data_IF_572114516530
#
_entry.id   IF_572114516530
#
_cell.length_a   1.000
_cell.length_b   1.000
_cell.length_c   1.000
_cell.angle_alpha   90.00
_cell.angle_beta   90.00
_cell.angle_gamma   90.00
#
_symmetry.space_group_name_H-M   'P 1'
#
loop_
_entity.id
_entity.type
_entity.pdbx_description
1 polymer ?
#
# COMPACT_ATOMS: atom_id res chain seq x y z
N UNK A 1 -12.23 3.54 -20.64
CA UNK A 1 -10.86 2.76 -21.33
C UNK A 1 -10.16 2.40 -20.17
N UNK A 2 -10.14 2.75 -19.07
CA UNK A 2 -8.93 2.54 -18.21
C UNK A 2 -9.64 1.63 -17.03
N UNK A 3 -10.48 1.33 -17.03
CA UNK A 3 -11.35 0.52 -15.74
C UNK A 3 -10.60 -1.05 -15.45
N UNK A 4 -10.69 -1.56 -16.54
CA UNK A 4 -9.84 -2.42 -16.35
C UNK A 4 -8.75 -3.05 -16.13
N UNK A 5 -7.82 -2.15 -16.64
CA UNK A 5 -6.52 -1.84 -16.38
C UNK A 5 -5.74 -1.50 -14.90
N UNK A 6 -7.28 -0.84 -14.42
CA UNK A 6 -7.16 -0.35 -12.83
C UNK A 6 -7.72 -1.16 -11.70
N UNK A 7 -8.80 -2.17 -12.28
CA UNK A 7 -8.85 -3.01 -11.49
C UNK A 7 -7.63 -4.44 -11.53
N UNK A 8 -7.05 -4.88 -12.28
CA UNK A 8 -6.13 -5.67 -12.95
C UNK A 8 -5.41 -5.29 -11.26
N UNK A 9 -4.46 -3.98 -11.71
CA UNK A 9 -3.98 -3.69 -10.71
C UNK A 9 -3.97 -3.42 -9.09
N UNK A 10 -5.43 -3.27 -8.85
CA UNK A 10 -5.95 -2.60 -7.18
C UNK A 10 -6.71 -3.91 -6.56
N UNK A 11 -6.87 -4.97 -7.30
CA UNK A 11 -7.68 -6.17 -6.66
C UNK A 11 -6.92 -7.42 -6.29
N UNK A 12 -5.70 -7.32 -6.47
CA UNK A 12 -4.72 -8.24 -5.93
C UNK A 12 -4.34 -7.31 -4.47
N UNK A 13 -3.92 -5.95 -4.59
CA UNK A 13 -3.53 -5.02 -3.69
C UNK A 13 -4.52 -4.65 -2.26
N UNK A 14 -5.87 -4.45 -3.03
CA UNK A 14 -6.84 -4.86 -2.06
C UNK A 14 -7.43 -5.83 -1.07
N UNK A 15 -6.84 -7.33 -2.25
CA UNK A 15 -7.23 -8.56 -1.29
C UNK A 15 -6.10 -8.51 -0.13
N UNK A 16 -4.65 -8.13 -0.36
CA UNK A 16 -3.65 -7.99 0.93
C UNK A 16 -4.28 -7.13 1.98
N UNK A 17 -4.24 -5.61 1.56
CA UNK A 17 -4.67 -5.16 2.64
C UNK A 17 -6.19 -5.33 3.49
N UNK A 18 -6.74 -6.21 2.62
CA UNK A 18 -8.01 -6.17 3.33
C UNK A 18 -7.64 -7.71 4.37
N UNK A 19 -7.07 -8.29 4.00
CA UNK A 19 -6.26 -9.48 4.83
C UNK A 19 -5.90 -9.04 5.98
N UNK A 20 -4.86 -8.15 5.77
CA UNK A 20 -4.25 -7.70 6.77
C UNK A 20 -5.31 -7.01 7.87
N UNK A 21 -5.78 -5.76 7.61
CA UNK A 21 -7.10 -5.20 8.40
C UNK A 21 -7.56 -5.95 8.92
N UNK A 22 -8.52 -7.42 8.74
CA UNK A 22 -9.06 -8.29 9.43
C UNK A 22 -8.15 -8.73 10.15
N UNK A 23 -6.82 -9.08 10.02
CA UNK A 23 -5.88 -9.92 10.92
C UNK A 23 -5.66 -8.75 12.25
N UNK A 24 -5.80 -7.70 11.86
CA UNK A 24 -4.76 -6.49 12.97
C UNK A 24 -6.56 -6.24 13.52
N UNK A 25 -7.62 -5.91 12.96
CA UNK A 25 -9.30 -6.16 13.73
C UNK A 25 -9.08 -7.67 15.17
N UNK A 26 -8.46 -8.33 14.52
CA UNK A 26 -8.89 -9.46 15.30
C UNK A 26 -8.44 -9.75 16.67
N UNK A 27 -6.93 -8.89 16.30
CA UNK A 27 -5.75 -9.08 17.36
C UNK A 27 -5.91 -7.89 18.29
N UNK A 28 -7.10 -6.87 17.84
CA UNK A 28 -7.14 -5.74 18.89
C UNK A 28 -8.21 -6.09 19.89
N UNK A 29 -9.94 -7.35 19.02
CA UNK A 29 -10.56 -7.53 19.91
C UNK A 29 -10.03 -7.91 21.38
N UNK A 30 -9.07 -8.37 21.82
CA UNK A 30 -9.07 -9.09 23.45
C UNK A 30 -8.24 -8.11 23.94
N UNK A 31 -7.88 -6.97 23.66
CA UNK A 31 -7.29 -5.96 24.47
C UNK A 31 -7.86 -5.12 25.46
N UNK A 32 -7.70 -5.22 26.63
CA UNK A 32 -8.43 -4.17 27.91
C UNK A 32 -8.78 -2.98 27.62
N UNK A 33 -8.52 -2.18 26.69
CA UNK A 33 -9.02 -1.00 26.42
C UNK A 33 -10.57 -1.12 25.74
N UNK A 34 -10.86 -2.32 24.68
CA UNK A 34 -12.22 -2.89 24.37
C UNK A 34 -12.87 -2.89 25.57
N UNK A 35 -12.47 -3.90 26.45
CA UNK A 35 -13.21 -4.46 27.60
C UNK A 35 -13.82 -3.60 28.35
N UNK A 36 -12.79 -2.86 28.58
CA UNK A 36 -13.53 -1.67 29.51
C UNK A 36 -14.20 -0.40 29.12
N UNK A 37 -13.94 -0.18 27.37
CA UNK A 37 -15.18 0.55 26.51
C UNK A 37 -16.64 -0.01 26.60
N UNK A 38 -16.52 -1.47 26.31
CA UNK A 38 -17.89 -2.26 26.69
C UNK A 38 -18.20 -2.25 27.79
N UNK A 39 -17.57 -2.56 29.02
CA UNK A 39 -17.77 -2.55 30.06
C UNK A 39 -18.58 -1.03 30.56
N UNK A 40 -17.64 0.24 30.29
CA UNK A 40 -18.41 1.30 29.62
C UNK A 40 -19.92 1.87 29.15
N UNK A 41 -20.79 0.83 28.67
CA UNK A 41 -22.00 0.19 27.55
C UNK A 41 -21.34 1.27 26.33
N UNK A 42 -20.52 1.43 25.68
CA UNK A 42 -20.24 1.68 24.48
C UNK A 42 -21.04 1.03 23.23
N UNK A 43 -21.47 1.86 22.50
CA UNK A 43 -22.27 1.11 21.21
C UNK A 43 -21.03 0.38 20.53
N UNK A 44 -21.09 -0.67 20.07
CA UNK A 44 -20.06 -1.74 19.23
C UNK A 44 -19.85 -0.89 17.91
N UNK A 45 -20.31 -0.06 17.45
CA UNK A 45 -20.05 1.07 16.08
C UNK A 45 -19.18 2.06 16.60
N UNK A 46 -19.18 2.60 18.19
CA UNK A 46 -18.72 3.62 18.53
C UNK A 46 -16.90 3.24 18.99
N UNK A 47 -16.82 1.97 19.27
CA UNK A 47 -16.00 1.51 19.44
C UNK A 47 -15.12 0.53 18.43
N UNK A 48 -16.11 0.33 17.26
CA UNK A 48 -15.35 0.10 16.37
C UNK A 48 -14.37 1.26 15.49
N UNK A 49 -15.31 2.24 15.02
CA UNK A 49 -14.82 3.63 14.90
C UNK A 49 -13.69 4.30 15.24
N UNK A 50 -14.32 4.59 16.63
CA UNK A 50 -12.94 5.38 17.77
C UNK A 50 -12.20 4.62 18.20
N UNK A 51 -11.82 3.42 18.01
CA UNK A 51 -11.19 2.64 19.22
C UNK A 51 -10.50 1.77 18.51
N UNK A 52 -11.32 0.90 17.62
CA UNK A 52 -10.24 -0.33 17.12
C UNK A 52 -9.69 -0.02 15.63
N UNK A 53 -10.23 0.85 15.12
CA UNK A 53 -9.74 1.27 13.51
C UNK A 53 -8.95 2.19 13.72
N UNK A 54 -8.59 2.99 14.46
CA UNK A 54 -7.39 3.70 14.89
C UNK A 54 -6.13 2.66 15.04
N UNK A 55 -5.91 2.01 15.62
CA UNK A 55 -5.09 0.74 16.58
C UNK A 55 -4.97 -0.30 15.12
N UNK A 56 -6.01 -0.63 14.37
CA UNK A 56 -5.70 -1.88 13.51
C UNK A 56 -5.49 -0.88 12.25
N UNK A 57 -5.45 0.27 12.05
CA UNK A 57 -4.72 0.84 10.54
C UNK A 57 -3.26 1.23 10.67
N UNK A 58 -2.85 1.01 11.94
CA UNK A 58 -1.23 0.93 11.59
C UNK A 58 -0.49 0.01 10.99
N UNK A 59 -0.97 -1.36 11.32
CA UNK A 59 -0.36 -2.62 10.34
C UNK A 59 -0.25 -1.80 9.06
N UNK A 60 -1.42 -1.70 8.64
CA UNK A 60 -2.06 -2.08 7.36
C UNK A 60 -1.26 -0.65 6.79
N UNK A 61 -1.21 0.68 7.53
CA UNK A 61 -0.19 1.52 6.83
C UNK A 61 1.11 1.08 6.20
N UNK A 62 1.98 0.83 7.04
CA UNK A 62 3.06 -0.07 7.19
C UNK A 62 2.76 -1.32 6.26
N UNK A 63 1.81 -2.01 6.04
CA UNK A 63 2.15 -2.77 4.71
C UNK A 63 1.74 -2.35 3.16
N UNK A 64 0.69 -0.78 3.59
CA UNK A 64 0.54 -0.23 2.29
C UNK A 64 1.56 0.82 1.78
N UNK A 65 2.55 0.91 2.64
CA UNK A 65 3.93 1.65 2.10
C UNK A 65 4.81 0.15 0.97
N UNK A 66 4.96 -1.07 1.77
CA UNK A 66 5.45 -1.93 0.64
C UNK A 66 4.44 -2.15 -0.47
N UNK A 67 3.19 -2.27 -0.88
CA UNK A 67 2.61 -2.18 -1.59
C UNK A 67 2.80 -1.36 -3.22
N UNK A 68 3.28 0.04 -2.47
CA UNK A 68 3.45 0.97 -3.64
C UNK A 68 4.46 0.43 -4.22
N UNK A 69 5.78 0.04 -3.76
CA UNK A 69 6.60 -0.49 -4.95
C UNK A 69 6.24 -1.59 -5.69
N UNK A 70 4.97 -2.81 -5.59
CA UNK A 70 4.49 -3.25 -6.07
C UNK A 70 3.37 -2.62 -6.94
N UNK A 71 3.30 -1.64 -6.90
CA UNK A 71 2.16 -1.12 -7.61
C UNK A 71 2.58 -0.88 -8.92
N UNK A 72 3.96 -0.17 -8.64
CA UNK A 72 5.12 0.11 -10.21
C UNK A 72 4.94 -0.69 -10.60
N UNK A 73 5.92 -1.97 -9.86
CA UNK A 73 6.30 -3.09 -10.99
C UNK A 73 5.16 -3.83 -11.88
N UNK A 74 3.80 -4.12 -10.72
CA UNK A 74 2.67 -3.99 -11.41
C UNK A 74 2.16 -3.59 -12.97
N UNK A 75 2.34 -2.38 -12.77
CA UNK A 75 2.04 -1.33 -13.88
C UNK A 75 2.76 -1.77 -15.30
N UNK A 76 3.78 -1.82 -15.03
CA UNK A 76 5.13 -2.48 -16.12
C UNK A 76 3.99 -3.18 -17.52
N UNK A 77 3.75 -4.43 -16.64
CA UNK A 77 2.69 -5.56 -16.76
C UNK A 77 1.62 -5.15 -17.21
N UNK A 78 0.66 -4.35 -16.45
CA UNK A 78 -0.42 -4.15 -16.97
C UNK A 78 -0.34 -2.81 -18.26
N UNK A 79 0.69 -1.90 -18.29
CA UNK A 79 0.63 -1.50 -19.35
C UNK A 79 1.15 -2.20 -20.77
N UNK A 80 1.88 -3.49 -20.69
CA UNK A 80 2.05 -4.01 -21.78
C UNK A 80 1.18 -4.57 -22.21
N UNK A 81 0.41 -5.65 -21.20
CA UNK A 81 -0.75 -6.42 -21.49
C UNK A 81 -1.90 -5.15 -22.36
N UNK A 82 -2.18 -4.33 -21.98
CA UNK A 82 -3.19 -3.24 -22.19
C UNK A 82 -2.97 -2.81 -23.44
N UNK A 83 -1.92 -2.30 -23.78
CA UNK A 83 -1.08 -1.64 -25.16
C UNK A 83 -1.17 -0.08 -24.58
N UNK A 84 -0.84 0.09 -23.09
CA UNK A 84 -0.92 1.72 -22.72
C UNK A 84 0.26 1.95 -23.09
N UNK A 85 0.18 3.42 -23.49
CA UNK A 85 1.39 4.44 -23.51
C UNK A 85 1.80 4.91 -21.95
N UNK A 86 3.18 4.31 -21.82
CA UNK A 86 3.75 4.40 -20.32
C UNK A 86 5.12 3.77 -20.14
N UNK A 87 6.20 4.02 -18.66
CA UNK A 87 7.05 3.99 -18.98
C UNK A 87 7.47 2.99 -18.56
N UNK A 88 6.80 1.53 -18.19
CA UNK A 88 6.79 0.47 -17.92
C UNK A 88 7.03 -0.26 -19.27
N UNK A 89 6.29 -0.08 -20.79
CA UNK A 89 6.25 -0.86 -22.12
C UNK A 89 7.58 0.03 -22.21
N UNK A 90 8.25 1.64 -22.39
CA UNK A 90 9.20 1.98 -22.93
C UNK A 90 10.56 1.21 -22.61
N UNK A 91 10.12 0.81 -20.88
CA UNK A 91 11.30 0.25 -20.79
C UNK A 91 11.82 -1.29 -21.56
N UNK A 92 10.29 -1.69 -21.61
CA UNK A 92 10.34 -3.50 -21.92
C UNK A 92 10.85 -3.32 -23.48
N UNK A 93 10.77 -1.97 -24.57
CA UNK A 93 11.08 -1.64 -25.86
C UNK A 93 12.62 -1.57 -25.66
N UNK A 94 13.10 -0.98 -24.79
CA UNK A 94 14.66 -0.87 -24.61
C UNK A 94 15.19 -2.10 -24.23
N UNK A 95 14.85 -2.63 -23.45
CA UNK A 95 15.24 -4.26 -23.45
C UNK A 95 15.31 -5.14 -24.80
N UNK A 96 14.34 -4.75 -25.24
CA UNK A 96 14.07 -5.97 -26.83
C UNK A 96 15.46 -5.15 -27.53
N UNK A 97 15.56 -3.84 -27.66
CA UNK A 97 15.90 -3.29 -28.82
C UNK A 97 17.61 -3.06 -28.33
N UNK A 98 17.80 -3.61 -26.92
CA UNK A 98 19.43 -3.67 -26.60
C UNK A 98 20.39 -1.75 -26.25
N UNK A 99 19.10 -1.04 -25.95
CA UNK A 99 19.39 0.10 -25.67
C UNK A 99 19.91 0.31 -24.68
N UNK A 100 20.90 0.26 -24.34
CA UNK A 100 21.35 0.37 -22.96
C UNK A 100 21.38 1.75 -22.20
N UNK A 101 21.31 2.90 -23.05
CA UNK A 101 21.10 4.40 -22.68
C UNK A 101 19.93 4.41 -22.29
N UNK A 102 18.40 4.18 -22.78
CA UNK A 102 17.37 4.45 -22.58
C UNK A 102 17.10 3.34 -21.58
N UNK A 103 17.48 2.05 -21.21
CA UNK A 103 17.34 1.42 -20.27
C UNK A 103 17.79 2.20 -18.85
N UNK A 104 19.00 2.33 -18.92
CA UNK A 104 19.76 2.91 -17.70
C UNK A 104 19.13 3.95 -16.91
N UNK A 105 18.65 5.03 -18.21
CA UNK A 105 18.05 6.19 -17.61
C UNK A 105 16.89 6.30 -16.93
N UNK A 106 15.59 5.18 -17.66
CA UNK A 106 14.69 4.61 -17.39
C UNK A 106 14.34 3.88 -15.50
N UNK A 107 15.46 2.79 -15.97
CA UNK A 107 15.52 2.55 -14.53
C UNK A 107 16.35 3.65 -13.33
N UNK A 108 17.31 4.18 -13.99
CA UNK A 108 17.40 5.24 -12.65
C UNK A 108 16.08 6.32 -11.89
N UNK A 109 15.37 6.52 -13.14
CA UNK A 109 14.54 7.79 -12.80
C UNK A 109 13.00 6.55 -11.98
N UNK A 110 13.05 5.34 -12.24
CA UNK A 110 11.99 4.76 -11.74
C UNK A 110 12.61 4.50 -10.53
N UNK A 111 13.50 3.91 -10.20
CA UNK A 111 14.36 3.40 -8.80
C UNK A 111 14.06 4.95 -8.46
N UNK A 112 14.68 6.15 -8.72
CA UNK A 112 14.46 7.64 -8.01
C UNK A 112 12.92 7.94 -7.36
N UNK A 113 11.64 7.30 -8.73
CA UNK A 113 10.73 8.10 -8.23
C UNK A 113 10.15 6.77 -6.97
N UNK A 114 10.33 5.26 -6.98
CA UNK A 114 10.20 4.25 -6.10
C UNK A 114 10.42 4.73 -4.70
N UNK A 115 11.88 5.09 -4.80
CA UNK A 115 12.79 5.45 -3.27
C UNK A 115 11.97 6.83 -2.97
N UNK A 116 11.73 8.06 -3.41
CA UNK A 116 10.88 9.39 -3.19
C UNK A 116 9.78 8.83 -2.49
N UNK A 117 8.64 8.25 -3.41
CA UNK A 117 7.14 7.46 -2.87
C UNK A 117 7.18 6.81 -1.51
N UNK A 118 8.44 5.67 -1.62
CA UNK A 118 8.64 5.30 -0.07
C UNK A 118 9.19 5.88 0.94
N UNK A 119 9.65 6.71 0.81
CA UNK A 119 10.16 7.40 1.87
C UNK A 119 8.89 8.74 1.95
N UNK A 120 8.30 9.28 0.90
CA UNK A 120 7.07 9.84 1.42
C UNK A 120 6.15 9.16 2.40
N UNK A 121 5.69 7.89 1.46
CA UNK A 121 4.82 6.58 2.74
C UNK A 121 5.13 6.12 4.04
N UNK A 122 6.27 6.55 4.16
CA UNK A 122 7.15 5.87 5.72
C UNK A 122 7.22 7.42 6.15
N UNK A 123 7.50 8.75 5.80
CA UNK A 123 7.47 9.47 6.45
C UNK A 123 5.54 9.59 6.97
N UNK A 124 5.13 9.32 6.36
CA UNK A 124 2.96 9.68 6.41
C UNK A 124 2.70 8.82 7.70
N UNK A 125 3.18 7.71 7.58
CA UNK A 125 3.06 6.37 8.59
C UNK A 125 3.76 6.87 9.93
N UNK A 126 5.22 6.94 9.99
CA UNK A 126 5.57 7.64 11.12
C UNK A 126 4.52 8.66 11.48
N UNK A 127 3.81 9.78 11.19
CA UNK A 127 3.33 11.14 11.45
C UNK A 127 1.74 10.41 12.14
N UNK A 128 1.12 9.25 11.28
CA UNK A 128 0.15 8.98 11.53
C UNK A 128 0.25 7.99 12.66
N UNK A 129 1.76 7.99 13.07
CA UNK A 129 1.48 6.69 14.15
C UNK A 129 0.99 7.06 15.59
N UNK A 130 -0.02 6.89 16.21
CA UNK A 130 -0.36 7.28 17.35
C UNK A 130 0.58 6.80 18.61
N UNK A 131 1.65 6.05 18.40
CA UNK A 131 2.35 5.13 19.38
C UNK A 131 4.04 5.06 19.53
N UNK A 132 4.26 6.66 19.35
CA UNK A 132 5.26 7.22 19.34
C UNK A 132 6.18 6.65 20.88
N UNK A 133 6.27 5.17 20.99
CA UNK A 133 6.75 4.96 22.03
C UNK A 133 7.95 3.51 21.29
N UNK A 134 9.04 3.91 21.34
CA UNK A 134 10.73 2.91 21.25
C UNK A 134 10.37 2.08 22.10
N UNK A 135 10.62 0.86 21.63
CA UNK A 135 11.05 -0.38 22.44
C UNK A 135 12.30 0.04 23.24
#
# INVERSE_FOLDING_TARGET
>A
ALVLPALALALPQAAVLMRVMRSALISIEPQDFIRSARARGLSPARIFLRHALPHALLPVLTIATMQISFLIGGAVVVETVFDLPGLGRMLFDAVGNHDLVVLRDLVLLVAAAITLLSMLAEWLATRLDPRGQPR
#
